data_IF_154814888227
#
_entry.id   IF_154814888227
#
_cell.length_a   1.000
_cell.length_b   1.000
_cell.length_c   1.000
_cell.angle_alpha   90.00
_cell.angle_beta   90.00
_cell.angle_gamma   90.00
#
_symmetry.space_group_name_H-M   'P 1'
#
loop_
_entity.id
_entity.type
_entity.pdbx_description
1 polymer ?
#
# COMPACT_ATOMS: atom_id res chain seq x y z
N UNK A 1 50.82 -19.41 19.68
CA UNK A 1 49.70 -18.15 18.61
C UNK A 1 49.07 -17.68 19.66
N UNK A 2 48.77 -16.27 19.65
CA UNK A 2 48.82 -15.43 21.18
C UNK A 2 47.21 -14.94 20.58
N UNK A 3 45.98 -15.32 22.33
CA UNK A 3 45.13 -14.55 22.30
C UNK A 3 44.78 -13.35 22.62
N UNK A 4 44.13 -12.60 21.60
CA UNK A 4 43.92 -11.37 22.18
C UNK A 4 42.73 -11.30 22.60
N UNK A 5 42.61 -10.95 24.11
CA UNK A 5 41.29 -10.66 24.75
C UNK A 5 40.96 -9.31 24.95
N UNK A 6 39.85 -8.68 24.18
CA UNK A 6 39.66 -7.34 24.02
C UNK A 6 37.94 -7.13 24.93
N UNK A 7 38.41 -6.26 26.05
CA UNK A 7 37.27 -6.25 27.21
C UNK A 7 36.49 -4.88 27.00
N UNK A 8 35.42 -5.24 26.93
CA UNK A 8 34.33 -4.52 27.96
C UNK A 8 34.70 -2.89 27.99
N UNK A 9 33.93 -1.73 27.97
CA UNK A 9 33.73 -0.48 28.19
C UNK A 9 32.87 0.66 28.37
N UNK A 10 31.52 1.04 28.16
CA UNK A 10 30.92 2.42 28.88
C UNK A 10 30.24 2.96 27.45
N UNK A 11 29.17 3.45 27.33
CA UNK A 11 28.78 4.31 28.63
C UNK A 11 27.30 4.39 28.22
N UNK A 12 26.11 4.31 29.55
CA UNK A 12 24.97 4.56 30.09
C UNK A 12 24.76 6.27 29.54
N UNK A 13 23.39 6.76 28.84
CA UNK A 13 23.25 8.28 28.98
C UNK A 13 21.44 7.82 29.09
N UNK A 14 21.80 8.16 30.71
CA UNK A 14 20.22 8.38 31.47
C UNK A 14 19.86 10.22 30.76
N UNK A 15 18.88 11.24 30.82
CA UNK A 15 17.34 10.90 31.91
C UNK A 15 16.71 12.10 30.43
N UNK A 16 15.54 11.97 31.43
CA UNK A 16 14.02 12.63 31.20
C UNK A 16 13.90 14.10 30.18
N UNK A 17 12.66 14.09 30.10
CA UNK A 17 12.36 15.35 29.03
C UNK A 17 10.08 14.88 29.62
N UNK A 18 9.66 14.66 29.96
CA UNK A 18 8.30 14.63 30.72
C UNK A 18 8.07 16.68 31.05
N UNK A 19 7.36 17.11 30.44
CA UNK A 19 6.69 18.40 30.64
C UNK A 19 5.27 17.67 30.82
N UNK A 20 4.52 17.70 31.93
CA UNK A 20 3.12 18.15 32.27
C UNK A 20 3.11 19.22 32.35
N UNK A 21 2.17 20.19 31.42
CA UNK A 21 1.35 21.22 31.56
C UNK A 21 0.11 21.12 32.24
N UNK A 22 0.25 21.37 33.27
CA UNK A 22 -1.02 21.33 34.01
C UNK A 22 -1.86 23.08 34.12
N UNK A 23 -2.66 23.15 33.19
CA UNK A 23 -3.12 24.69 32.98
C UNK A 23 -4.29 24.65 33.42
N UNK A 24 -5.05 24.95 34.47
CA UNK A 24 -6.49 25.05 35.18
C UNK A 24 -7.21 26.42 34.46
N UNK A 25 -8.50 25.96 34.32
CA UNK A 25 -9.35 27.12 34.77
C UNK A 25 -9.34 28.34 33.38
N UNK A 26 -9.97 28.83 32.58
CA UNK A 26 -11.13 29.33 32.40
C UNK A 26 -12.33 28.81 31.73
N UNK A 27 -13.44 29.09 32.33
CA UNK A 27 -14.47 28.66 31.89
C UNK A 27 -15.08 29.95 31.41
N UNK A 28 -14.98 30.64 29.93
CA UNK A 28 -15.58 31.80 29.11
C UNK A 28 -16.93 31.22 28.62
N UNK A 29 -18.35 31.66 29.13
CA UNK A 29 -19.49 31.16 28.68
C UNK A 29 -19.95 32.40 27.81
N UNK A 30 -19.36 32.50 26.81
CA UNK A 30 -19.99 32.94 25.41
C UNK A 30 -21.29 32.80 24.80
N UNK A 31 -22.24 33.38 25.60
CA UNK A 31 -23.77 33.27 25.09
C UNK A 31 -23.27 33.86 23.66
N UNK A 32 -23.18 33.07 22.84
CA UNK A 32 -23.58 34.31 21.47
C UNK A 32 -24.61 33.51 21.08
N UNK A 33 -25.62 34.63 21.08
CA UNK A 33 -27.25 34.54 20.80
C UNK A 33 -27.00 34.32 18.45
N UNK A 34 -27.84 33.16 18.52
CA UNK A 34 -27.60 33.07 17.05
C UNK A 34 -28.38 34.11 16.13
N UNK A 35 -28.19 35.30 15.54
CA UNK A 35 -28.93 35.81 14.43
C UNK A 35 -28.66 35.39 13.18
N UNK A 36 -30.56 34.94 13.62
CA UNK A 36 -30.51 34.04 11.80
C UNK A 36 -30.73 35.10 11.19
N UNK A 37 -30.23 35.34 10.05
CA UNK A 37 -30.23 36.45 8.94
C UNK A 37 -30.62 34.89 7.61
N UNK A 38 -32.13 34.76 7.46
CA UNK A 38 -32.43 34.29 6.29
C UNK A 38 -31.90 34.96 5.30
N UNK A 39 -30.72 34.17 4.34
CA UNK A 39 -30.25 34.87 3.20
C UNK A 39 -31.63 33.73 2.79
N UNK A 40 -31.91 34.10 1.10
CA UNK A 40 -32.66 33.42 0.22
C UNK A 40 -31.77 32.61 -0.69
N UNK A 41 -31.45 31.46 -0.65
CA UNK A 41 -30.61 30.70 -1.27
C UNK A 41 -31.33 30.81 -2.71
N UNK A 42 -30.66 31.22 -4.07
CA UNK A 42 -31.65 30.65 -5.04
C UNK A 42 -31.33 29.25 -5.26
N UNK A 43 -32.21 28.47 -5.51
CA UNK A 43 -32.51 27.36 -6.04
C UNK A 43 -31.58 27.20 -6.92
N UNK A 44 -30.39 26.62 -6.67
CA UNK A 44 -29.73 25.99 -7.74
C UNK A 44 -30.56 24.82 -8.80
N UNK A 45 -30.80 25.50 -9.81
CA UNK A 45 -31.34 24.62 -11.16
C UNK A 45 -30.73 23.61 -11.61
N UNK A 46 -30.40 22.46 -10.86
CA UNK A 46 -29.40 21.33 -11.09
C UNK A 46 -29.83 21.16 -12.42
N UNK A 47 -29.53 21.76 -13.49
CA UNK A 47 -29.23 20.81 -14.58
C UNK A 47 -28.20 19.65 -14.42
N UNK A 48 -29.23 18.30 -14.13
CA UNK A 48 -28.59 16.96 -14.40
C UNK A 48 -27.61 17.06 -15.39
N UNK A 49 -26.45 16.76 -15.31
CA UNK A 49 -25.45 16.81 -16.24
C UNK A 49 -25.92 15.34 -17.03
N UNK A 50 -26.13 15.50 -18.14
CA UNK A 50 -26.32 14.26 -19.26
C UNK A 50 -25.36 13.26 -19.21
N UNK A 51 -25.01 12.18 -19.20
CA UNK A 51 -24.07 11.22 -19.01
C UNK A 51 -23.34 11.31 -20.28
N UNK A 52 -21.68 11.53 -20.53
CA UNK A 52 -21.18 11.53 -21.85
C UNK A 52 -21.38 10.34 -22.35
N UNK A 53 -22.32 10.44 -23.70
CA UNK A 53 -22.60 9.19 -23.93
C UNK A 53 -21.43 8.41 -25.17
N UNK A 54 -20.16 8.91 -25.12
CA UNK A 54 -19.15 8.18 -25.35
C UNK A 54 -18.71 7.32 -24.45
N UNK A 55 -19.33 6.18 -24.26
CA UNK A 55 -18.47 5.02 -24.01
C UNK A 55 -17.78 4.39 -24.96
N UNK A 56 -16.53 4.74 -25.26
CA UNK A 56 -15.70 4.44 -26.48
C UNK A 56 -15.72 2.52 -26.44
N UNK A 57 -16.16 1.91 -27.25
CA UNK A 57 -16.52 0.02 -26.64
C UNK A 57 -15.52 -0.12 -27.14
N UNK A 58 -14.86 -0.70 -26.29
CA UNK A 58 -13.22 -0.93 -26.99
C UNK A 58 -13.31 -2.40 -27.96
N UNK A 59 -12.97 -1.77 -29.34
CA UNK A 59 -13.00 -2.92 -29.93
C UNK A 59 -12.14 -3.80 -29.74
N UNK A 60 -13.00 -5.07 -29.42
CA UNK A 60 -11.60 -6.17 -29.47
C UNK A 60 -10.97 -6.26 -28.47
N UNK A 61 -10.99 -5.64 -27.63
CA UNK A 61 -10.83 -5.78 -26.19
C UNK A 61 -11.21 -6.78 -25.23
N UNK A 62 -10.93 -7.87 -23.99
CA UNK A 62 -11.76 -8.98 -23.73
C UNK A 62 -12.32 -9.10 -22.19
N UNK A 63 -12.30 -7.35 -22.65
CA UNK A 63 -13.13 -7.09 -20.79
C UNK A 63 -12.65 -5.42 -20.78
N UNK A 64 -13.38 -5.33 -19.44
CA UNK A 64 -13.41 -3.75 -18.83
C UNK A 64 -12.75 -4.05 -17.32
N UNK A 65 -11.56 -3.11 -17.37
CA UNK A 65 -11.25 -3.44 -15.77
C UNK A 65 -11.25 -2.11 -15.57
N UNK A 66 -10.78 -1.71 -13.65
CA UNK A 66 -10.91 -0.42 -13.30
C UNK A 66 -9.79 0.15 -13.26
N UNK A 67 -9.79 1.70 -13.53
CA UNK A 67 -8.63 2.66 -13.47
C UNK A 67 -8.21 2.61 -12.12
N UNK A 68 -6.91 2.63 -11.65
CA UNK A 68 -6.15 2.90 -10.36
C UNK A 68 -7.15 3.33 -9.46
N UNK A 69 -7.10 5.13 -9.96
CA UNK A 69 -8.41 5.61 -9.25
C UNK A 69 -9.39 5.61 -9.08
N UNK A 70 -10.10 4.90 -10.21
CA UNK A 70 -11.81 4.39 -9.52
C UNK A 70 -11.97 3.31 -8.81
N UNK A 71 -10.56 2.69 -8.86
CA UNK A 71 -10.49 1.41 -7.84
C UNK A 71 -10.72 2.11 -6.57
N UNK A 72 -9.49 2.82 -5.99
CA UNK A 72 -9.42 3.93 -4.66
C UNK A 72 -10.81 4.15 -4.19
N UNK A 73 -11.52 4.92 -5.43
CA UNK A 73 -12.85 5.48 -5.12
C UNK A 73 -13.77 4.13 -4.22
N UNK A 74 -14.22 3.44 -5.07
CA UNK A 74 -14.65 2.16 -5.18
C UNK A 74 -14.64 1.42 -3.54
N UNK A 75 -12.85 1.54 -3.20
CA UNK A 75 -12.97 0.69 -2.25
C UNK A 75 -12.99 1.81 -0.69
N UNK A 76 -13.16 2.91 -1.38
CA UNK A 76 -13.55 3.77 -0.09
C UNK A 76 -15.03 3.80 -0.21
N UNK A 77 -15.76 3.07 -0.35
CA UNK A 77 -17.53 3.16 -0.76
C UNK A 77 -17.94 4.52 -1.64
N UNK A 78 -16.98 4.85 -1.98
CA UNK A 78 -17.66 5.77 -2.91
C UNK A 78 -18.38 5.40 -4.27
N UNK A 79 -19.53 6.09 -4.92
CA UNK A 79 -20.25 5.41 -5.61
C UNK A 79 -20.10 6.59 -6.32
N UNK A 80 -19.56 6.52 -7.73
CA UNK A 80 -19.34 7.40 -9.21
C UNK A 80 -20.43 6.52 -9.79
N UNK A 81 -21.56 7.67 -10.69
CA UNK A 81 -22.26 7.17 -11.74
C UNK A 81 -21.85 6.75 -12.82
N UNK A 82 -20.28 7.35 -13.12
CA UNK A 82 -19.21 6.85 -14.70
C UNK A 82 -17.99 6.34 -13.79
N UNK A 83 -18.17 5.28 -13.52
CA UNK A 83 -16.88 4.23 -13.44
C UNK A 83 -15.74 4.44 -14.68
N UNK A 84 -15.20 5.17 -15.37
CA UNK A 84 -14.37 4.89 -16.35
C UNK A 84 -13.68 3.52 -16.46
N UNK A 85 -14.41 2.73 -16.90
CA UNK A 85 -13.83 1.08 -17.10
C UNK A 85 -12.72 1.75 -18.15
N UNK A 86 -11.70 1.37 -18.10
CA UNK A 86 -10.23 1.79 -19.62
C UNK A 86 -10.25 0.15 -20.22
N UNK A 87 -10.45 0.30 -21.18
CA UNK A 87 -9.87 -0.74 -22.15
C UNK A 87 -8.74 -1.00 -21.20
N UNK A 88 -8.96 -2.62 -21.51
CA UNK A 88 -7.35 -3.60 -21.16
C UNK A 88 -6.52 -3.38 -22.59
N UNK A 89 -5.16 -3.12 -21.86
CA UNK A 89 -3.88 -3.55 -22.77
C UNK A 89 -4.28 -4.80 -23.50
N UNK A 90 -3.95 -4.70 -24.99
CA UNK A 90 -4.24 -6.59 -25.82
C UNK A 90 -3.17 -6.89 -25.23
N UNK A 91 -2.30 -7.09 -24.13
CA UNK A 91 -1.54 -8.28 -23.87
C UNK A 91 -1.00 -8.17 -22.11
N UNK A 92 -1.74 -8.26 -20.92
CA UNK A 92 -1.27 -8.53 -19.71
C UNK A 92 -0.13 -9.94 -20.75
N UNK A 93 1.16 -9.55 -20.38
CA UNK A 93 1.96 -10.89 -20.58
C UNK A 93 1.73 -12.33 -20.43
N UNK A 94 1.03 -13.00 -21.49
CA UNK A 94 0.62 -14.39 -21.59
C UNK A 94 0.59 -15.20 -20.64
N UNK A 95 -0.61 -14.47 -19.36
CA UNK A 95 -1.35 -14.63 -18.62
C UNK A 95 -2.12 -13.84 -18.02
N UNK A 96 -3.29 -14.38 -17.44
CA UNK A 96 -3.86 -13.35 -16.29
C UNK A 96 -3.59 -13.46 -15.33
N UNK A 97 -3.10 -12.30 -14.33
CA UNK A 97 -2.37 -11.96 -12.95
C UNK A 97 -1.56 -11.24 -12.98
N UNK A 98 -1.19 -10.80 -12.07
CA UNK A 98 -0.48 -9.56 -11.51
C UNK A 98 1.33 -9.89 -11.05
N UNK A 99 2.01 -9.21 -11.30
CA UNK A 99 3.47 -9.59 -11.42
C UNK A 99 3.88 -8.43 -9.93
N UNK A 100 4.36 -8.81 -9.26
CA UNK A 100 4.34 -8.00 -7.55
C UNK A 100 5.98 -7.85 -7.70
N UNK A 101 6.82 -6.90 -7.88
CA UNK A 101 7.84 -6.83 -7.84
C UNK A 101 8.48 -5.57 -6.95
N UNK A 102 9.36 -6.17 -6.26
CA UNK A 102 10.25 -5.90 -5.33
C UNK A 102 11.51 -4.82 -5.57
N UNK A 103 11.36 -3.74 -5.17
CA UNK A 103 12.36 -2.97 -5.43
C UNK A 103 13.96 -2.74 -4.95
N UNK A 104 13.42 -3.26 -3.06
CA UNK A 104 15.35 -3.32 -2.15
C UNK A 104 14.41 -4.54 -1.04
N UNK A 105 15.26 -4.66 -0.97
CA UNK A 105 15.34 -5.74 0.52
C UNK A 105 14.52 -6.81 0.07
N UNK A 106 13.88 -7.73 0.97
CA UNK A 106 13.05 -9.27 0.79
C UNK A 106 11.70 -8.99 1.72
N UNK A 107 11.15 -9.18 1.10
CA UNK A 107 9.35 -9.18 1.99
C UNK A 107 9.16 -10.65 1.97
N UNK A 108 7.64 -10.81 1.98
CA UNK A 108 7.09 -12.23 1.92
C UNK A 108 5.27 -11.96 2.12
N UNK A 109 4.98 -12.76 1.09
CA UNK A 109 3.51 -12.30 0.15
C UNK A 109 3.53 -14.11 0.50
N UNK A 110 2.17 -14.25 1.20
CA UNK A 110 1.51 -15.26 0.97
C UNK A 110 2.33 -16.61 1.46
N UNK A 111 3.65 -16.12 2.52
CA UNK A 111 4.31 -16.98 3.32
C UNK A 111 5.07 -17.59 2.12
N UNK A 112 5.47 -16.65 0.68
CA UNK A 112 6.59 -16.51 -0.44
C UNK A 112 7.33 -16.01 0.22
N UNK A 113 9.07 -16.10 -0.07
CA UNK A 113 9.85 -14.84 0.16
C UNK A 113 10.81 -14.47 -1.36
N UNK A 114 10.06 -13.06 -1.23
CA UNK A 114 10.26 -12.05 -2.22
C UNK A 114 11.66 -11.01 -2.22
N UNK A 115 12.64 -11.45 -2.89
CA UNK A 115 13.38 -10.21 -2.87
C UNK A 115 13.60 -9.43 -3.99
N UNK A 116 14.30 -8.61 -3.88
CA UNK A 116 14.81 -7.15 -4.89
C UNK A 116 16.05 -8.06 -5.50
N UNK A 117 16.02 -7.52 -7.13
CA UNK A 117 16.58 -8.41 -7.98
C UNK A 117 18.48 -7.78 -7.27
N UNK A 118 19.38 -8.76 -7.80
CA UNK A 118 20.91 -8.46 -7.00
C UNK A 118 21.21 -8.08 -8.24
N UNK A 119 21.71 -5.95 -8.41
CA UNK A 119 22.45 -5.92 -9.41
C UNK A 119 23.57 -6.72 -10.12
N UNK A 120 23.58 -7.11 -11.17
CA UNK A 120 24.83 -7.30 -11.59
C UNK A 120 25.41 -9.02 -11.87
N UNK A 121 24.11 -9.40 -11.48
CA UNK A 121 24.17 -11.32 -11.33
C UNK A 121 23.71 -11.37 -12.92
N UNK A 122 23.83 -12.38 -13.43
CA UNK A 122 23.66 -13.05 -14.56
C UNK A 122 22.48 -14.09 -14.09
N UNK A 123 21.22 -13.79 -14.24
CA UNK A 123 20.33 -15.04 -13.73
C UNK A 123 19.80 -14.63 -12.53
N UNK A 124 18.12 -14.41 -12.09
CA UNK A 124 17.62 -14.34 -11.16
C UNK A 124 17.40 -15.67 -10.35
N UNK A 125 17.92 -15.58 -9.09
CA UNK A 125 17.41 -16.73 -8.48
C UNK A 125 15.79 -16.35 -8.27
N UNK A 126 15.21 -18.10 -8.18
CA UNK A 126 13.55 -17.84 -7.86
C UNK A 126 13.07 -17.07 -6.97
N UNK A 127 13.79 -16.80 -5.98
CA UNK A 127 13.44 -15.31 -5.26
C UNK A 127 13.63 -14.66 -5.20
N UNK A 128 14.04 -13.82 -6.61
CA UNK A 128 14.00 -12.73 -7.32
C UNK A 128 13.46 -12.41 -8.86
N UNK A 129 12.45 -13.50 -8.83
CA UNK A 129 11.54 -13.67 -9.53
C UNK A 129 10.58 -12.47 -9.17
N UNK A 130 9.66 -12.16 -9.79
CA UNK A 130 8.69 -11.59 -9.39
C UNK A 130 7.27 -12.02 -8.35
N UNK A 131 6.60 -11.74 -7.46
CA UNK A 131 5.47 -12.71 -6.95
C UNK A 131 4.18 -12.78 -8.28
N UNK A 132 4.18 -13.93 -8.98
CA UNK A 132 2.96 -13.77 -9.49
C UNK A 132 1.63 -14.21 -9.32
N UNK A 133 1.05 -13.12 -8.89
CA UNK A 133 -0.39 -13.38 -8.23
C UNK A 133 -1.45 -13.89 -9.49
N UNK A 134 -2.08 -14.67 -9.37
CA UNK A 134 -2.81 -15.85 -10.80
C UNK A 134 -4.20 -15.20 -10.66
N UNK A 135 -4.62 -14.76 -11.33
CA UNK A 135 -6.17 -14.22 -11.86
C UNK A 135 -6.95 -14.69 -12.85
N UNK A 136 -8.38 -15.23 -12.56
CA UNK A 136 -8.76 -14.99 -13.93
C UNK A 136 -9.34 -13.79 -14.38
N UNK A 137 -10.40 -13.67 -15.30
CA UNK A 137 -10.51 -12.46 -16.17
C UNK A 137 -12.47 -11.97 -14.79
N UNK A 138 -11.89 -10.45 -14.57
CA UNK A 138 -12.79 -9.95 -13.93
C UNK A 138 -12.45 -10.37 -12.00
N UNK A 139 -11.64 -11.24 -11.94
CA UNK A 139 -11.38 -11.11 -10.52
C UNK A 139 -10.63 -9.81 -9.52
N UNK A 140 -11.00 -9.78 -8.32
CA UNK A 140 -10.49 -9.11 -7.70
C UNK A 140 -9.32 -9.52 -7.18
N UNK A 141 -7.86 -9.92 -6.50
CA UNK A 141 -7.31 -10.04 -6.34
C UNK A 141 -7.35 -9.60 -5.12
N UNK A 142 -6.46 -10.34 -3.49
CA UNK A 142 -6.26 -10.23 -2.86
C UNK A 142 -4.62 -10.82 -2.17
N UNK A 143 -3.66 -10.11 -1.33
CA UNK A 143 -2.28 -10.95 -1.41
C UNK A 143 -2.24 -10.45 0.35
N UNK A 144 -1.67 -11.02 0.90
CA UNK A 144 -1.10 -10.87 2.44
C UNK A 144 0.69 -10.48 2.13
N UNK A 145 0.85 -9.30 2.40
CA UNK A 145 2.37 -9.02 2.18
C UNK A 145 2.80 -8.42 4.02
N UNK A 146 3.98 -8.95 4.08
CA UNK A 146 4.67 -8.64 5.35
C UNK A 146 5.98 -7.92 4.92
N UNK A 147 6.40 -6.67 5.67
CA UNK A 147 7.51 -6.29 4.95
C UNK A 147 8.16 -5.52 6.61
N UNK A 148 9.04 -4.38 6.09
CA UNK A 148 10.34 -4.01 7.05
C UNK A 148 10.90 -4.75 7.68
N UNK A 149 11.42 -5.97 7.39
CA UNK A 149 12.36 -6.73 8.16
C UNK A 149 13.58 -6.52 8.10
N UNK A 150 14.10 -6.74 9.37
CA UNK A 150 15.72 -6.23 9.51
C UNK A 150 16.80 -7.47 9.36
N UNK A 151 17.37 -6.76 8.16
CA UNK A 151 18.22 -7.93 6.98
C UNK A 151 19.20 -8.30 8.07
N UNK A 152 19.58 -7.90 9.30
CA UNK A 152 20.48 -8.25 9.84
C UNK A 152 20.15 -9.33 11.07
N UNK A 153 18.56 -9.36 11.14
CA UNK A 153 18.36 -10.46 12.26
C UNK A 153 18.21 -12.17 11.60
N UNK A 154 19.11 -12.96 12.18
CA UNK A 154 19.25 -13.94 11.75
C UNK A 154 18.18 -15.17 12.56
N UNK A 155 16.99 -14.25 13.63
CA UNK A 155 16.11 -15.44 13.97
C UNK A 155 15.17 -16.22 12.79
N UNK A 156 14.86 -17.46 12.48
CA UNK A 156 14.19 -18.43 11.62
C UNK A 156 12.37 -17.52 11.14
N UNK A 157 12.44 -17.49 12.92
CA UNK A 157 11.25 -16.55 12.48
C UNK A 157 11.03 -15.41 13.53
N UNK A 158 10.10 -14.53 13.11
CA UNK A 158 10.35 -12.87 13.34
C UNK A 158 8.86 -12.18 13.26
N UNK A 159 8.15 -11.42 13.64
CA UNK A 159 6.80 -10.56 13.71
C UNK A 159 7.38 -9.55 13.41
N UNK A 160 7.38 -9.17 11.54
CA UNK A 160 7.81 -8.01 10.90
C UNK A 160 7.05 -7.26 11.31
N UNK A 161 7.24 -5.32 11.36
CA UNK A 161 6.76 -4.18 11.89
C UNK A 161 5.89 -4.03 11.38
N UNK A 162 5.87 -4.69 9.78
CA UNK A 162 4.41 -4.51 8.48
C UNK A 162 3.91 -5.80 8.32
N UNK A 163 2.14 -5.61 8.22
CA UNK A 163 1.48 -6.44 7.71
C UNK A 163 0.60 -5.44 6.62
N UNK A 164 0.21 -5.98 5.49
CA UNK A 164 -0.54 -5.05 4.02
C UNK A 164 -1.68 -6.48 3.97
N UNK A 165 -2.53 -6.02 3.74
CA UNK A 165 -3.84 -7.06 3.36
C UNK A 165 -4.21 -5.60 1.65
N UNK A 166 -4.12 -6.19 0.73
CA UNK A 166 -3.69 -5.17 -0.21
C UNK A 166 -4.86 -5.85 -2.01
N UNK A 167 -5.41 -5.07 -2.01
CA UNK A 167 -6.62 -5.69 -3.40
C UNK A 167 -6.68 -4.82 -4.51
N UNK A 168 -6.54 -5.50 -5.69
CA UNK A 168 -6.68 -4.89 -6.97
C UNK A 168 -7.64 -5.37 -7.63
N UNK A 169 -8.09 -5.23 -9.33
CA UNK A 169 -8.41 -6.00 -9.71
C UNK A 169 -6.97 -6.96 -10.64
N UNK A 170 -7.52 -7.95 -11.07
CA UNK A 170 -6.87 -9.16 -11.16
C UNK A 170 -6.24 -9.06 -12.96
N UNK A 171 -6.81 -7.54 -13.78
CA UNK A 171 -6.25 -7.37 -14.56
C UNK A 171 -5.61 -6.08 -14.99
N UNK A 172 -4.86 -5.39 -13.32
CA UNK A 172 -4.24 -4.53 -13.77
C UNK A 172 -2.77 -5.18 -13.85
N UNK A 173 -1.96 -4.54 -14.72
CA UNK A 173 -0.69 -4.40 -14.66
C UNK A 173 0.19 -4.99 -13.41
N UNK A 174 1.62 -5.17 -13.63
CA UNK A 174 2.30 -5.37 -12.69
C UNK A 174 2.06 -4.04 -11.84
N UNK A 175 2.74 -4.48 -9.99
CA UNK A 175 2.71 -3.91 -9.27
C UNK A 175 4.55 -3.95 -9.04
N UNK A 176 4.70 -2.10 -7.77
CA UNK A 176 5.94 -2.52 -7.14
C UNK A 176 5.61 -2.21 -6.03
N UNK A 177 6.41 -3.03 -4.92
CA UNK A 177 6.85 -3.01 -3.88
C UNK A 177 8.05 -1.85 -3.40
N UNK A 178 7.81 -0.69 -3.01
CA UNK A 178 9.01 0.40 -3.11
C UNK A 178 9.93 0.40 -2.04
N UNK A 179 10.84 1.11 -2.23
CA UNK A 179 11.83 1.92 -1.09
C UNK A 179 10.94 2.29 0.66
N UNK A 180 9.79 3.10 0.20
CA UNK A 180 9.01 3.44 0.73
C UNK A 180 8.44 2.54 1.57
N UNK A 181 8.64 1.64 1.29
CA UNK A 181 7.22 0.54 2.24
C UNK A 181 6.43 0.42 1.67
N UNK A 182 6.10 0.69 0.65
CA UNK A 182 4.31 0.89 -0.38
C UNK A 182 4.08 0.28 -1.15
N UNK A 183 3.08 -0.67 -1.48
CA UNK A 183 2.64 -1.37 -2.64
C UNK A 183 1.89 -0.27 -3.79
N UNK A 184 2.96 -0.08 -5.42
CA UNK A 184 1.94 0.97 -5.99
C UNK A 184 1.66 0.16 -7.14
N UNK A 185 0.63 0.52 -8.10
CA UNK A 185 1.17 0.48 -9.45
C UNK A 185 1.79 1.21 -10.09
N UNK A 186 1.83 0.75 -11.03
CA UNK A 186 3.13 1.31 -12.35
C UNK A 186 2.85 2.88 -12.73
N UNK A 187 1.74 3.28 -12.79
CA UNK A 187 1.14 4.91 -12.93
C UNK A 187 1.44 5.75 -10.79
N UNK A 188 1.46 4.94 -10.30
CA UNK A 188 2.22 6.11 -9.03
C UNK A 188 0.81 6.59 -8.30
N UNK A 189 -0.49 6.02 -9.03
CA UNK A 189 -1.83 6.94 -8.50
C UNK A 189 -2.50 6.05 -7.47
N UNK A 190 -2.22 4.77 -7.76
CA UNK A 190 -2.87 3.84 -6.29
C UNK A 190 -1.73 3.31 -5.38
N UNK A 191 -1.55 3.13 -4.47
CA UNK A 191 -0.51 2.87 -3.18
C UNK A 191 -1.17 2.85 -1.80
N UNK A 192 -0.33 1.31 -1.42
CA UNK A 192 -1.01 1.45 0.01
C UNK A 192 0.62 1.34 0.59
N UNK A 193 0.39 2.00 1.94
CA UNK A 193 2.04 1.96 2.57
C UNK A 193 2.17 1.19 3.93
N UNK A 194 2.76 0.54 4.35
CA UNK A 194 3.07 0.48 5.47
C UNK A 194 3.07 1.69 7.02
N UNK A 195 2.81 2.16 7.95
CA UNK A 195 2.66 2.95 8.96
C UNK A 195 3.70 3.18 9.09
N UNK A 196 4.54 4.07 8.79
CA UNK A 196 5.61 4.97 8.89
C UNK A 196 5.89 5.08 10.98
N UNK A 197 5.39 4.62 11.22
CA UNK A 197 5.40 4.23 13.00
C UNK A 197 4.62 3.31 13.32
N UNK A 198 5.40 2.50 14.76
CA UNK A 198 4.51 1.62 14.96
C UNK A 198 4.30 -0.16 14.33
N UNK A 199 4.16 -1.15 14.74
CA UNK A 199 4.02 -2.28 14.53
C UNK A 199 1.95 -2.40 14.35
N UNK A 200 1.43 -2.69 12.86
CA UNK A 200 0.32 -3.47 12.77
C UNK A 200 0.16 -4.39 12.32
N UNK A 201 1.61 -5.72 13.18
CA UNK A 201 1.17 -6.53 12.56
C UNK A 201 1.65 -7.53 14.18
N UNK A 202 1.05 -8.64 14.09
CA UNK A 202 1.17 -9.15 15.80
C UNK A 202 1.39 -10.98 15.34
N UNK A 203 1.28 -11.19 13.86
CA UNK A 203 1.74 -12.11 13.06
C UNK A 203 3.52 -12.84 13.25
N UNK A 204 3.75 -13.61 13.83
CA UNK A 204 4.82 -14.49 13.51
C UNK A 204 4.94 -14.97 12.36
N UNK A 205 5.75 -14.84 11.17
CA UNK A 205 6.17 -14.90 10.00
C UNK A 205 7.92 -15.48 9.82
N UNK A 206 8.18 -16.55 8.52
CA UNK A 206 9.58 -16.44 8.17
C UNK A 206 10.33 -15.68 8.10
N UNK A 207 11.71 -15.70 8.32
CA UNK A 207 12.46 -14.76 8.21
C UNK A 207 12.96 -14.75 6.77
N UNK A 208 12.99 -13.56 5.68
CA UNK A 208 13.76 -13.94 4.48
C UNK A 208 14.75 -13.85 3.93
N UNK A 209 15.37 -13.40 5.41
CA UNK A 209 16.93 -13.25 5.64
C UNK A 209 17.70 -14.43 6.02
N UNK A 210 16.99 -15.38 6.77
CA UNK A 210 17.69 -16.55 7.14
C UNK A 210 17.61 -17.67 5.74
#
# INVERSE_FOLDING_TARGET
MRFELVILAHLASSVTGLAVVQGGNKLINVRADPVTTFVPIPSPTASSPSPPEDIEECPGAPGYSYSPVDWRIKRLGGTRPWIQKTCLDKEPSKGYGTDIHVERGCIMIEDSKQCAPSFGRVGLRPEEEPYHANATSDSILSVELYAMFDGNDQNPEVTPPCRLSVQWPGDWRDLDFTAENCITDRSGEWKECCPKRGNNNDRVVRNPYV
#
